data_IF_124502101830
#
_entry.id   IF_124502101830
#
_cell.length_a   1.000
_cell.length_b   1.000
_cell.length_c   1.000
_cell.angle_alpha   90.00
_cell.angle_beta   90.00
_cell.angle_gamma   90.00
#
_symmetry.space_group_name_H-M   'P 1'
#
loop_
_entity.id
_entity.type
_entity.pdbx_description
1 polymer ?
#
# COMPACT_ATOMS: atom_id res chain seq x y z
N UNK A 1 7.90 -23.78 -0.63
CA UNK A 1 8.18 -23.79 1.41
C UNK A 1 9.33 -23.67 2.33
N UNK A 2 10.33 -25.02 1.85
CA UNK A 2 11.64 -24.82 2.74
C UNK A 2 12.51 -24.12 2.22
N UNK A 3 12.48 -23.44 1.08
CA UNK A 3 13.38 -22.25 0.71
C UNK A 3 13.53 -21.02 1.65
N UNK A 4 11.96 -20.95 1.70
CA UNK A 4 11.65 -19.18 2.38
C UNK A 4 12.25 -19.43 3.71
N UNK A 5 11.53 -20.95 4.54
CA UNK A 5 12.07 -21.23 6.09
C UNK A 5 13.61 -21.44 6.01
N UNK A 6 14.24 -21.87 4.96
CA UNK A 6 16.01 -21.73 5.40
C UNK A 6 16.50 -20.75 5.19
N UNK A 7 16.14 -19.38 4.54
CA UNK A 7 16.28 -18.13 4.09
C UNK A 7 15.80 -17.11 5.73
N UNK A 8 14.80 -17.68 6.37
CA UNK A 8 14.35 -17.19 8.02
C UNK A 8 15.12 -17.13 8.86
N UNK A 9 15.79 -18.69 8.58
CA UNK A 9 16.97 -19.14 9.51
C UNK A 9 18.05 -18.33 9.79
N UNK A 10 18.37 -17.94 8.61
CA UNK A 10 19.73 -17.50 7.65
C UNK A 10 19.90 -16.16 7.77
N UNK A 11 18.98 -15.25 7.96
CA UNK A 11 19.20 -13.76 7.29
C UNK A 11 19.24 -13.25 8.89
N UNK A 12 18.61 -13.14 9.63
CA UNK A 12 19.35 -12.63 10.95
C UNK A 12 20.40 -12.82 11.69
N UNK A 13 20.60 -13.91 11.27
CA UNK A 13 22.21 -14.37 11.55
C UNK A 13 23.46 -13.25 10.54
N UNK A 14 23.45 -13.60 9.46
CA UNK A 14 24.02 -13.14 8.07
C UNK A 14 24.06 -11.54 8.13
N UNK A 15 23.13 -10.94 8.15
CA UNK A 15 22.65 -9.29 8.17
C UNK A 15 22.50 -8.44 9.35
N UNK A 16 23.09 -8.50 10.46
CA UNK A 16 23.13 -7.69 11.76
C UNK A 16 23.48 -6.00 11.29
N UNK A 17 22.55 -5.54 11.36
CA UNK A 17 22.82 -4.08 11.01
C UNK A 17 22.78 -3.23 9.75
N UNK A 18 22.23 -4.26 8.66
CA UNK A 18 22.32 -4.16 7.17
C UNK A 18 21.15 -3.27 7.22
N UNK A 19 20.92 -2.45 6.38
CA UNK A 19 19.62 -1.88 5.90
C UNK A 19 18.52 -2.70 4.85
N UNK A 20 19.46 -4.09 4.63
CA UNK A 20 18.70 -4.87 4.13
C UNK A 20 17.84 -5.71 5.05
N UNK A 21 18.11 -5.97 6.00
CA UNK A 21 17.25 -6.83 7.15
C UNK A 21 15.98 -6.14 7.13
N UNK A 22 15.29 -5.11 7.32
CA UNK A 22 14.02 -4.30 7.41
C UNK A 22 13.42 -4.55 6.21
N UNK A 23 14.16 -4.57 4.67
CA UNK A 23 13.41 -4.74 3.52
C UNK A 23 13.08 -6.40 3.58
N UNK A 24 13.66 -6.95 3.81
CA UNK A 24 13.99 -8.55 4.02
C UNK A 24 12.38 -9.08 4.80
N UNK A 25 12.38 -8.38 6.36
CA UNK A 25 10.91 -8.46 7.12
C UNK A 25 9.79 -8.10 7.00
N UNK A 26 9.97 -6.98 6.09
CA UNK A 26 8.64 -5.91 5.62
C UNK A 26 7.87 -7.06 4.44
N UNK A 27 8.69 -7.34 3.29
CA UNK A 27 8.16 -8.28 2.27
C UNK A 27 7.97 -9.64 2.60
N UNK A 28 8.58 -10.46 3.27
CA UNK A 28 8.16 -12.28 3.80
C UNK A 28 6.63 -11.99 4.56
N UNK A 29 6.94 -10.28 5.59
CA UNK A 29 5.71 -10.58 6.63
C UNK A 29 4.38 -10.59 5.31
N UNK A 30 4.39 -9.28 4.24
CA UNK A 30 3.39 -8.63 3.05
C UNK A 30 3.17 -10.57 2.48
N UNK A 31 4.03 -11.28 2.11
CA UNK A 31 3.51 -12.33 1.69
C UNK A 31 3.11 -13.32 2.88
N UNK A 32 3.70 -13.64 3.51
CA UNK A 32 2.94 -13.90 4.99
C UNK A 32 1.10 -13.50 4.89
N UNK A 33 1.08 -12.14 4.71
CA UNK A 33 -0.49 -12.06 5.08
C UNK A 33 -1.40 -12.26 3.52
N UNK A 34 -0.93 -12.57 2.57
CA UNK A 34 -1.16 -13.29 1.51
C UNK A 34 -1.82 -14.54 1.80
N UNK A 35 -0.82 -15.34 1.67
CA UNK A 35 -0.88 -16.89 2.49
C UNK A 35 -1.97 -16.87 3.81
N UNK A 36 -1.86 -15.88 4.13
CA UNK A 36 -2.54 -16.25 5.44
C UNK A 36 -4.50 -16.18 5.03
N UNK A 37 -4.29 -15.12 3.62
CA UNK A 37 -5.60 -15.08 3.49
C UNK A 37 -6.07 -15.99 2.47
N UNK A 38 -5.16 -17.09 2.01
CA UNK A 38 -5.79 -18.08 0.83
C UNK A 38 -5.62 -19.27 1.83
N UNK A 39 -5.31 -19.50 2.90
CA UNK A 39 -5.01 -20.83 3.53
C UNK A 39 -5.93 -21.38 4.89
N UNK A 40 -6.10 -21.95 5.27
CA UNK A 40 -6.95 -22.42 6.19
C UNK A 40 -6.03 -23.15 7.26
N UNK A 41 -5.08 -24.51 6.41
CA UNK A 41 -4.44 -25.23 7.57
C UNK A 41 -2.85 -24.62 7.82
N UNK A 42 -2.52 -23.48 7.66
CA UNK A 42 -0.95 -22.80 7.28
C UNK A 42 -1.15 -21.42 8.07
N UNK A 43 -2.78 -21.13 9.06
CA UNK A 43 -2.42 -19.58 9.53
C UNK A 43 -1.87 -19.69 10.61
N UNK A 44 -1.51 -20.62 11.48
CA UNK A 44 -0.52 -20.02 12.42
C UNK A 44 0.90 -19.66 12.31
N UNK A 45 1.81 -20.55 11.59
CA UNK A 45 2.97 -19.92 10.87
C UNK A 45 3.12 -18.66 10.56
N UNK A 46 2.07 -18.74 9.69
CA UNK A 46 1.62 -16.87 8.61
C UNK A 46 1.72 -16.16 9.96
N UNK A 47 0.58 -16.18 11.00
CA UNK A 47 0.26 -15.01 12.22
C UNK A 47 1.86 -15.06 12.63
N UNK A 48 2.32 -16.34 12.80
CA UNK A 48 3.77 -15.95 14.02
C UNK A 48 4.89 -14.80 13.27
N UNK A 49 4.83 -15.27 12.09
CA UNK A 49 5.97 -14.83 10.88
C UNK A 49 5.48 -13.07 11.12
N UNK A 50 4.01 -12.66 10.56
CA UNK A 50 3.39 -11.10 10.59
C UNK A 50 3.94 -10.37 11.91
N UNK A 51 3.20 -11.67 13.34
CA UNK A 51 3.55 -10.65 14.37
C UNK A 51 4.91 -10.37 14.62
N UNK A 52 5.54 -10.98 14.41
CA UNK A 52 7.13 -10.85 14.61
C UNK A 52 8.08 -10.29 13.76
N UNK A 53 7.30 -9.84 12.35
CA UNK A 53 7.65 -8.54 11.88
C UNK A 53 7.41 -7.23 12.38
N UNK A 54 5.71 -7.23 12.68
CA UNK A 54 5.33 -5.90 12.97
C UNK A 54 6.02 -6.09 14.49
N UNK A 55 6.90 -6.40 15.17
CA UNK A 55 7.45 -6.33 16.23
C UNK A 55 9.00 -5.61 16.46
N UNK A 56 9.41 -6.26 15.28
CA UNK A 56 10.63 -5.86 15.25
C UNK A 56 10.70 -4.45 14.42
N UNK A 57 9.36 -3.83 13.42
CA UNK A 57 9.33 -2.74 12.68
C UNK A 57 8.87 -2.04 13.38
N UNK A 58 7.97 -2.33 14.68
CA UNK A 58 7.45 -1.11 16.02
C UNK A 58 8.92 -0.81 16.20
N UNK A 59 10.24 -1.48 17.00
CA UNK A 59 11.39 -1.24 17.52
C UNK A 59 11.93 -0.65 16.92
N UNK A 60 12.18 -0.82 14.77
CA UNK A 60 12.72 0.41 14.23
C UNK A 60 11.69 1.68 13.72
N UNK A 61 10.90 1.64 14.19
CA UNK A 61 9.79 2.30 14.26
C UNK A 61 10.01 3.50 15.32
N UNK A 62 10.34 2.91 16.48
CA UNK A 62 10.39 4.14 17.68
C UNK A 62 11.69 4.99 17.53
N UNK A 63 12.82 4.42 16.58
CA UNK A 63 13.90 5.05 16.62
C UNK A 63 13.95 6.20 14.92
N UNK A 64 13.33 5.57 14.35
CA UNK A 64 12.76 6.66 12.99
C UNK A 64 11.29 6.17 12.28
N UNK A 65 10.73 7.33 12.77
CA UNK A 65 9.32 6.75 12.79
C UNK A 65 9.10 6.99 10.94
N UNK A 66 9.63 8.10 10.10
CA UNK A 66 9.54 8.53 9.04
C UNK A 66 10.19 7.07 8.32
N UNK A 67 10.66 6.51 8.43
CA UNK A 67 10.99 5.11 7.65
C UNK A 67 10.44 3.83 7.84
N UNK A 68 10.02 3.60 9.02
CA UNK A 68 9.27 2.22 9.58
C UNK A 68 7.58 2.64 10.12
N UNK A 69 7.09 3.69 10.20
CA UNK A 69 5.76 3.93 10.80
C UNK A 69 4.55 3.82 9.55
N UNK A 70 4.74 3.85 8.12
CA UNK A 70 4.18 3.70 7.32
C UNK A 70 4.23 1.89 7.27
N UNK A 71 5.37 1.23 7.16
CA UNK A 71 5.63 -0.15 7.17
C UNK A 71 4.67 -0.90 7.74
N UNK A 72 4.96 -0.70 9.69
CA UNK A 72 4.13 -0.87 10.46
C UNK A 72 2.39 -1.29 10.29
N UNK A 73 2.14 0.63 9.95
CA UNK A 73 0.45 0.19 9.56
C UNK A 73 0.04 -0.17 8.37
N UNK A 74 0.94 -0.56 7.30
CA UNK A 74 0.07 -1.53 6.51
C UNK A 74 0.56 -2.94 6.51
N UNK A 75 1.52 -3.47 7.51
CA UNK A 75 1.33 -4.96 7.52
C UNK A 75 0.30 -5.50 9.15
N UNK A 76 -0.39 -3.90 9.64
CA UNK A 76 -1.46 -3.93 11.02
C UNK A 76 -2.99 -3.84 9.59
N UNK A 77 -2.75 -3.08 8.57
CA UNK A 77 -3.87 -2.88 7.42
C UNK A 77 -3.91 -4.61 7.00
N UNK A 78 -2.70 -5.05 6.45
CA UNK A 78 -2.90 -6.55 5.90
C UNK A 78 -3.42 -7.69 6.70
N UNK A 79 -3.00 -7.28 8.18
CA UNK A 79 -3.23 -8.45 9.18
C UNK A 79 -4.76 -8.45 9.78
N UNK A 80 -5.43 -6.98 9.54
CA UNK A 80 -6.71 -6.90 9.96
C UNK A 80 -7.56 -7.11 9.30
N UNK A 81 -7.33 -7.31 8.00
CA UNK A 81 -7.84 -7.39 6.46
C UNK A 81 -7.86 -9.16 6.03
N UNK A 82 -6.97 -9.90 6.46
CA UNK A 82 -6.91 -11.07 6.79
C UNK A 82 -7.86 -11.96 7.71
N UNK A 83 -8.10 -11.04 9.05
CA UNK A 83 -8.76 -11.73 9.72
C UNK A 83 -10.14 -11.33 9.68
N UNK A 84 -10.50 -10.90 8.80
CA UNK A 84 -12.31 -10.10 8.43
C UNK A 84 -12.33 -8.98 9.45
N UNK A 85 -11.41 -7.75 9.90
CA UNK A 85 -11.56 -6.93 10.88
C UNK A 85 -11.63 -5.87 9.76
N UNK A 86 -12.66 -5.59 9.18
CA UNK A 86 -12.97 -4.65 8.24
C UNK A 86 -12.88 -2.97 8.69
N UNK A 87 -12.91 -2.73 9.42
CA UNK A 87 -12.96 -1.10 10.02
C UNK A 87 -11.64 -0.62 10.30
N UNK A 88 -10.61 -1.74 11.31
CA UNK A 88 -9.88 -1.66 11.53
C UNK A 88 -8.82 -1.78 10.51
N UNK A 89 -8.82 -2.64 8.87
CA UNK A 89 -7.85 -2.65 8.50
C UNK A 89 -8.09 -1.42 7.50
N UNK A 90 -9.30 -0.60 7.55
CA UNK A 90 -9.29 0.12 6.53
C UNK A 90 -8.77 1.53 7.00
N UNK A 91 -8.93 1.55 8.89
CA UNK A 91 -8.11 2.79 9.44
C UNK A 91 -6.45 2.23 9.32
N UNK A 92 -6.05 1.33 9.28
CA UNK A 92 -4.83 1.26 8.95
C UNK A 92 -4.23 1.35 7.84
N UNK A 93 -5.17 1.38 6.73
CA UNK A 93 -4.64 1.57 5.54
C UNK A 93 -4.30 3.20 4.85
N UNK A 94 -5.40 3.46 5.71
CA UNK A 94 -5.47 5.35 5.35
C UNK A 94 -4.03 5.90 5.92
N UNK A 95 -4.20 5.33 7.91
CA UNK A 95 -2.90 5.35 8.34
C UNK A 95 -1.49 5.38 7.28
N UNK A 96 -1.23 4.02 6.90
CA UNK A 96 -0.28 3.97 6.18
C UNK A 96 0.02 4.57 4.60
N UNK A 97 -0.99 4.89 3.61
CA UNK A 97 -1.18 5.99 3.28
C UNK A 97 -0.64 7.32 3.32
N UNK A 98 -1.61 7.87 4.87
CA UNK A 98 -0.83 9.66 5.52
C UNK A 98 0.59 9.54 5.47
N UNK A 99 0.91 8.06 6.47
CA UNK A 99 2.57 7.97 6.78
C UNK A 99 3.37 8.15 6.17
N UNK A 100 3.52 7.50 4.94
CA UNK A 100 4.23 7.50 3.30
C UNK A 100 4.65 8.65 3.09
N UNK A 101 2.95 8.98 3.10
CA UNK A 101 3.33 10.36 1.71
C UNK A 101 3.91 11.20 2.73
N UNK A 102 3.75 11.71 4.01
CA UNK A 102 4.72 12.61 5.45
C UNK A 102 5.99 12.10 4.76
N UNK A 103 6.39 11.17 4.89
CA UNK A 103 7.35 10.68 4.81
C UNK A 103 8.85 11.31 3.91
N UNK A 104 7.63 11.06 2.76
CA UNK A 104 7.72 10.81 1.30
C UNK A 104 8.68 9.44 0.71
N UNK A 105 8.20 8.45 0.93
CA UNK A 105 8.58 7.38 0.66
C UNK A 105 7.22 6.84 -0.32
N UNK A 106 7.64 7.66 -1.49
CA UNK A 106 6.64 7.17 -3.30
C UNK A 106 6.62 5.85 -3.14
N UNK A 107 7.52 4.99 -3.08
CA UNK A 107 7.35 3.55 -3.47
C UNK A 107 6.48 2.99 -2.21
N UNK A 108 6.20 3.58 -1.04
CA UNK A 108 5.42 2.60 -0.32
C UNK A 108 4.10 3.39 -0.18
N UNK A 109 3.95 4.74 -0.61
CA UNK A 109 3.17 5.36 -0.76
C UNK A 109 1.60 4.28 -1.66
N UNK A 110 2.61 4.49 -3.08
CA UNK A 110 2.49 3.35 -3.85
C UNK A 110 1.67 2.42 -3.37
N UNK A 111 2.51 1.35 -2.86
CA UNK A 111 2.51 -0.04 -2.26
C UNK A 111 0.87 0.30 -1.22
N UNK A 112 0.96 0.76 -0.86
CA UNK A 112 -0.39 0.93 0.79
C UNK A 112 -1.99 1.08 -0.48
N UNK A 113 -1.54 2.08 -1.08
CA UNK A 113 -2.71 2.37 -2.19
C UNK A 113 -3.24 0.86 -2.94
N UNK A 114 -2.09 0.52 -3.61
CA UNK A 114 -2.57 -0.96 -4.17
C UNK A 114 -3.03 -1.74 -3.29
N UNK A 115 -2.53 -2.11 -2.25
CA UNK A 115 -3.19 -2.96 -1.03
C UNK A 115 -4.40 -2.64 -1.00
N UNK A 116 -4.28 -1.53 -0.95
CA UNK A 116 -5.93 -0.82 0.20
C UNK A 116 -7.35 -0.67 -1.01
N UNK A 117 -6.54 -1.00 -2.34
CA UNK A 117 -7.50 -0.96 -3.59
C UNK A 117 -7.71 -2.25 -3.62
N UNK A 118 -7.13 -3.32 -3.66
CA UNK A 118 -6.83 -4.80 -3.55
C UNK A 118 -7.94 -5.46 -2.49
N UNK A 119 -8.03 -4.69 -1.33
CA UNK A 119 -9.00 -4.94 -0.10
C UNK A 119 -10.33 -4.00 0.05
N UNK A 120 -10.41 -3.33 -1.28
CA UNK A 120 -11.80 -2.42 -1.49
C UNK A 120 -12.44 -2.82 -2.73
N UNK A 121 -11.62 -3.28 -4.01
CA UNK A 121 -12.32 -3.92 -4.78
C UNK A 121 -13.35 -4.66 -4.73
N UNK A 122 -14.02 -5.74 -3.67
CA UNK A 122 -14.90 -6.35 -3.87
C UNK A 122 -16.19 -5.64 -2.69
N UNK A 123 -15.93 -4.28 -2.18
CA UNK A 123 -16.75 -3.86 -1.29
C UNK A 123 -17.32 -2.07 -1.63
N UNK A 124 -16.18 -1.61 -2.55
CA UNK A 124 -16.53 -0.39 -2.84
C UNK A 124 -15.77 -0.11 -4.05
N UNK A 125 -15.90 -0.72 -4.98
CA UNK A 125 -15.61 -0.64 -6.83
C UNK A 125 -15.16 0.53 -7.24
N UNK A 126 -15.96 1.99 -6.77
CA UNK A 126 -15.18 3.44 -7.20
C UNK A 126 -14.56 3.69 -6.20
N UNK A 127 -14.16 3.50 -5.04
CA UNK A 127 -12.77 3.81 -3.99
C UNK A 127 -11.90 3.09 -4.68
N UNK A 128 -12.02 1.52 -4.61
CA UNK A 128 -11.05 1.05 -5.30
C UNK A 128 -10.52 1.30 -6.67
N UNK A 129 -10.89 1.95 -7.37
CA UNK A 129 -10.86 2.46 -8.57
C UNK A 129 -9.85 3.72 -8.93
N UNK A 130 -10.44 4.56 -7.99
CA UNK A 130 -9.57 5.65 -7.47
C UNK A 130 -8.21 5.33 -6.90
N UNK A 131 -8.41 4.04 -5.86
CA UNK A 131 -6.96 3.95 -5.27
C UNK A 131 -5.84 3.23 -6.29
N UNK A 132 -6.40 2.71 -7.18
CA UNK A 132 -5.73 1.72 -8.19
C UNK A 132 -4.93 3.07 -8.92
N UNK A 133 -5.77 3.69 -9.62
CA UNK A 133 -4.87 5.20 -10.13
C UNK A 133 -4.15 5.66 -9.72
N UNK A 134 -4.39 6.20 -8.19
CA UNK A 134 -3.55 6.90 -7.83
C UNK A 134 -2.09 5.75 -7.44
N UNK A 135 -1.89 5.01 -6.86
CA UNK A 135 -1.03 3.62 -6.68
C UNK A 135 -0.01 3.97 -8.33
N UNK A 136 -0.78 3.29 -9.29
CA UNK A 136 -0.33 3.66 -10.70
C UNK A 136 0.41 4.86 -11.11
N UNK A 137 -0.18 6.25 -10.47
CA UNK A 137 0.55 7.23 -10.80
C UNK A 137 1.89 7.38 -10.10
N UNK A 138 1.78 6.71 -8.86
CA UNK A 138 2.68 6.92 -7.52
C UNK A 138 4.11 6.06 -8.09
N UNK A 139 3.71 4.85 -8.73
CA UNK A 139 4.44 3.93 -9.40
C UNK A 139 5.14 4.40 -10.37
N UNK A 140 4.42 5.31 -11.42
CA UNK A 140 4.86 6.04 -12.35
C UNK A 140 5.80 7.07 -11.98
N UNK A 141 5.60 8.14 -11.27
CA UNK A 141 6.41 9.28 -10.74
C UNK A 141 7.50 8.71 -10.02
N UNK A 142 7.64 7.33 -9.39
CA UNK A 142 8.80 6.58 -8.96
C UNK A 142 9.98 6.07 -10.13
N UNK A 143 9.24 5.80 -11.48
CA UNK A 143 10.22 5.24 -12.46
C UNK A 143 9.91 3.48 -12.22
N UNK A 144 8.81 3.18 -11.70
CA UNK A 144 8.53 1.62 -11.74
C UNK A 144 8.07 1.36 -12.94
N UNK A 145 8.09 1.33 -13.72
CA UNK A 145 7.91 1.12 -15.22
C UNK A 145 6.51 -0.58 -15.19
N UNK A 146 7.80 -1.29 -15.39
CA UNK A 146 7.34 -2.78 -15.12
C UNK A 146 6.05 -2.88 -13.90
N UNK A 147 6.15 -2.51 -13.12
CA UNK A 147 5.11 -2.45 -12.00
C UNK A 147 4.00 -1.38 -12.18
N UNK A 148 3.76 -0.12 -12.83
CA UNK A 148 2.90 0.58 -13.60
C UNK A 148 1.95 -0.22 -14.11
N UNK A 149 2.86 -1.06 -15.68
CA UNK A 149 2.42 -1.39 -16.53
C UNK A 149 1.21 -2.97 -16.27
N UNK A 150 2.03 -3.54 -15.32
CA UNK A 150 1.45 -4.88 -14.36
C UNK A 150 0.14 -4.42 -13.97
N UNK A 151 0.18 -3.27 -13.73
CA UNK A 151 -1.31 -2.97 -12.84
C UNK A 151 -1.98 -2.51 -13.43
N UNK A 152 -1.85 -1.67 -14.65
CA UNK A 152 -2.79 -1.35 -15.94
C UNK A 152 -3.22 -2.30 -16.60
N UNK A 153 -2.37 -3.83 -16.61
CA UNK A 153 -2.30 -5.03 -17.51
C UNK A 153 -3.80 -5.32 -16.72
N UNK A 154 -3.22 -5.72 -15.25
CA UNK A 154 -4.46 -6.47 -14.41
C UNK A 154 -5.67 -5.95 -13.77
N UNK A 155 -5.41 -4.41 -13.83
CA UNK A 155 -6.53 -3.74 -13.24
C UNK A 155 -7.22 -2.57 -14.51
N UNK A 156 -7.22 -3.16 -15.46
CA UNK A 156 -7.02 -1.74 -16.70
C UNK A 156 -8.73 -1.33 -16.23
N UNK A 157 -9.63 -1.73 -16.15
CA UNK A 157 -10.94 -1.24 -15.98
C UNK A 157 -10.46 -0.26 -14.75
N UNK A 158 -10.17 -0.76 -13.65
CA UNK A 158 -10.17 0.31 -12.70
C UNK A 158 -9.13 1.78 -12.99
N UNK A 159 -7.82 1.66 -13.72
CA UNK A 159 -7.07 2.78 -13.70
C UNK A 159 -7.52 3.33 -15.32
N UNK A 160 -8.27 3.19 -15.44
CA UNK A 160 -8.85 3.71 -17.12
C UNK A 160 -10.26 4.80 -16.35
N UNK A 161 -11.01 3.84 -15.64
CA UNK A 161 -11.87 4.69 -14.96
C UNK A 161 -11.50 5.88 -14.68
N UNK A 162 -10.61 6.08 -13.37
CA UNK A 162 -10.23 6.99 -12.31
C UNK A 162 -9.66 8.02 -13.56
N UNK A 163 -8.45 7.47 -14.46
CA UNK A 163 -8.14 8.28 -15.52
C UNK A 163 -9.35 9.30 -16.24
N UNK A 164 -10.27 8.91 -16.70
CA UNK A 164 -11.53 9.84 -17.29
C UNK A 164 -11.68 10.39 -16.25
N UNK A 165 -12.21 9.85 -15.29
CA UNK A 165 -13.05 10.70 -13.98
C UNK A 165 -11.84 12.01 -14.06
N UNK A 166 -10.57 11.92 -13.12
CA UNK A 166 -10.24 12.98 -13.21
C UNK A 166 -9.41 13.82 -14.12
N UNK A 167 -9.54 13.55 -16.01
CA UNK A 167 -9.58 13.92 -16.91
C UNK A 167 -10.84 15.02 -17.01
N UNK A 168 -11.90 14.36 -16.83
CA UNK A 168 -13.15 15.24 -17.14
C UNK A 168 -13.48 16.45 -15.87
N UNK A 169 -12.93 15.56 -14.80
CA UNK A 169 -13.03 17.14 -13.29
C UNK A 169 -12.02 18.25 -13.60
N UNK A 170 -10.89 18.04 -14.28
CA UNK A 170 -9.91 19.02 -14.45
C UNK A 170 -10.49 19.98 -16.27
N UNK A 171 -10.55 19.03 -16.82
CA UNK A 171 -11.74 20.07 -17.88
C UNK A 171 -12.47 20.57 -17.49
N UNK A 172 -13.65 20.03 -16.97
CA UNK A 172 -14.45 21.36 -16.35
C UNK A 172 -14.10 22.07 -15.19
N UNK A 173 -13.10 21.66 -14.21
CA UNK A 173 -12.98 22.85 -13.21
C UNK A 173 -12.16 24.01 -14.39
N UNK A 174 -11.65 23.21 -15.35
CA UNK A 174 -10.81 24.67 -16.16
C UNK A 174 -11.83 25.48 -17.09
N UNK A 175 -13.04 24.63 -17.40
CA UNK A 175 -13.88 25.92 -17.73
C UNK A 175 -15.26 26.24 -17.00
N UNK A 176 -14.87 26.20 -16.01
CA UNK A 176 -15.72 27.04 -14.75
C UNK A 176 -14.99 28.23 -14.56
N UNK A 177 -13.26 28.16 -14.28
CA UNK A 177 -12.41 29.50 -14.69
C UNK A 177 -11.98 29.92 -15.16
N UNK A 178 -12.89 29.50 -16.33
CA UNK A 178 -13.01 30.88 -17.56
C UNK A 178 -14.14 31.72 -17.69
N UNK A 179 -15.12 31.09 -16.81
CA UNK A 179 -16.38 31.87 -16.57
C UNK A 179 -16.25 32.84 -15.52
N UNK A 180 -15.66 33.93 -15.63
CA UNK A 180 -15.52 34.79 -14.12
C UNK A 180 -16.15 36.14 -15.08
N UNK A 181 -17.52 36.45 -14.43
CA UNK A 181 -18.21 37.89 -14.77
C UNK A 181 -17.14 38.97 -14.41
N UNK A 182 -16.98 39.63 -15.00
CA UNK A 182 -16.47 41.29 -14.76
C UNK A 182 -17.84 41.66 -13.96
N UNK A 183 -18.37 41.72 -13.00
CA UNK A 183 -19.62 42.68 -12.19
C UNK A 183 -18.60 44.21 -12.11
N UNK A 184 -19.00 44.95 -13.07
CA UNK A 184 -18.84 46.53 -13.03
C UNK A 184 -19.28 47.26 -11.90
N UNK A 185 -18.48 47.10 -10.64
CA UNK A 185 -19.37 48.40 -9.83
C UNK A 185 -19.63 49.09 -10.21
N UNK A 186 -20.63 50.30 -9.74
CA UNK A 186 -21.40 51.14 -9.98
C UNK A 186 -21.30 51.81 -8.68
#
# INVERSE_FOLDING_TARGET
VEIADKIRMTIGKVLPGTPLLPIYVYYDALAACALLRESNDSSQKHKEVIKAAMKKMKGWAANSPSNFEHKVLLLEAEYDAAKGKTSSAHKAYDGAVNAANKSGMIQDEALAYERAALFLRDKDEAKASLYFAIAHQLYVDWGADAKSLQLETKYSKHVSEARTKRSFQDDMTRRTAHFSPKLKSA
#
